data_IF_784601141337
#
_entry.id   IF_784601141337
#
_cell.length_a   1.000
_cell.length_b   1.000
_cell.length_c   1.000
_cell.angle_alpha   90.00
_cell.angle_beta   90.00
_cell.angle_gamma   90.00
#
_symmetry.space_group_name_H-M   'P 1'
#
loop_
_entity.id
_entity.type
_entity.pdbx_description
1 polymer ?
#
# COMPACT_ATOMS: atom_id res chain seq x y z
N UNK A 1 1.10 -12.66 -22.14
CA UNK A 1 0.75 -12.03 -20.73
C UNK A 1 -1.15 -12.37 -20.48
N UNK A 2 -1.10 -12.93 -19.71
CA UNK A 2 -2.63 -13.20 -19.36
C UNK A 2 -3.29 -11.79 -19.21
N UNK A 3 -3.88 -11.46 -19.88
CA UNK A 3 -4.73 -9.86 -19.42
C UNK A 3 -5.92 -10.52 -19.07
N UNK A 4 -5.80 -10.54 -17.38
CA UNK A 4 -7.06 -10.96 -16.08
C UNK A 4 -8.20 -10.38 -17.02
N UNK A 5 -9.55 -10.65 -17.10
CA UNK A 5 -10.57 -10.22 -17.33
C UNK A 5 -11.24 -9.19 -15.84
N UNK A 6 -10.63 -8.35 -15.68
CA UNK A 6 -11.12 -7.44 -14.14
C UNK A 6 -12.28 -7.27 -14.60
N UNK A 7 -13.10 -6.61 -16.03
CA UNK A 7 -14.79 -6.41 -16.23
C UNK A 7 -15.56 -8.25 -15.27
N UNK A 8 -15.15 -8.85 -15.68
CA UNK A 8 -15.75 -9.51 -15.06
C UNK A 8 -15.25 -10.45 -13.65
N UNK A 9 -14.42 -10.15 -13.09
CA UNK A 9 -13.96 -10.28 -11.71
C UNK A 9 -14.27 -9.43 -11.21
N UNK A 10 -14.40 -8.13 -11.49
CA UNK A 10 -14.83 -7.15 -10.96
C UNK A 10 -16.16 -6.98 -9.63
N UNK A 11 -17.43 -7.25 -10.22
CA UNK A 11 -18.09 -7.73 -9.04
C UNK A 11 -17.89 -8.64 -7.95
N UNK A 12 -17.22 -9.37 -8.11
CA UNK A 12 -17.01 -10.22 -7.64
C UNK A 12 -15.34 -10.48 -6.60
N UNK A 13 -14.91 -8.59 -6.70
CA UNK A 13 -13.86 -8.97 -5.89
C UNK A 13 -13.88 -9.48 -4.80
N UNK A 14 -14.92 -9.26 -3.82
CA UNK A 14 -14.98 -9.58 -2.26
C UNK A 14 -15.16 -10.79 -2.16
N UNK A 15 -15.49 -11.80 -2.88
CA UNK A 15 -15.63 -13.36 -2.74
C UNK A 15 -14.44 -14.09 -3.61
N UNK A 16 -13.59 -13.43 -4.44
CA UNK A 16 -11.95 -14.05 -4.64
C UNK A 16 -10.90 -14.24 -3.64
N UNK A 17 -10.13 -15.27 -3.76
CA UNK A 17 -8.77 -14.52 -3.02
C UNK A 17 -8.15 -14.01 -4.22
N UNK A 18 -7.74 -12.99 -4.12
CA UNK A 18 -6.41 -11.99 -4.83
C UNK A 18 -4.93 -12.25 -4.66
N UNK A 19 -4.79 -12.86 -3.07
CA UNK A 19 -3.84 -12.85 -2.57
C UNK A 19 -2.68 -13.27 -3.16
N UNK A 20 -2.63 -14.22 -3.98
CA UNK A 20 -1.71 -14.71 -4.85
C UNK A 20 -1.21 -14.20 -6.59
N UNK A 21 -2.05 -13.10 -6.76
CA UNK A 21 -1.38 -12.17 -7.76
C UNK A 21 -0.38 -11.43 -7.68
N UNK A 22 0.32 -11.69 -8.80
CA UNK A 22 2.43 -10.82 -8.35
C UNK A 22 1.83 -10.14 -9.55
N UNK A 23 1.29 -10.06 -10.48
CA UNK A 23 1.48 -8.92 -11.89
C UNK A 23 -0.02 -8.37 -12.19
N UNK A 24 -0.36 -6.84 -12.35
CA UNK A 24 -1.35 -6.92 -12.74
C UNK A 24 -0.86 -5.24 -13.92
N UNK A 25 -1.68 -5.80 -14.93
CA UNK A 25 -0.78 -5.48 -16.20
C UNK A 25 -1.54 -4.37 -16.63
N UNK A 26 -2.83 -4.06 -15.71
CA UNK A 26 -3.96 -3.21 -16.36
C UNK A 26 -5.21 -3.15 -15.35
N UNK A 27 -5.64 -1.94 -15.27
CA UNK A 27 -7.07 -2.03 -14.06
C UNK A 27 -8.12 -1.25 -15.05
N UNK A 28 -8.62 -1.66 -14.95
CA UNK A 28 -10.18 -0.99 -15.56
C UNK A 28 -10.62 0.39 -15.07
N UNK A 29 -10.94 1.75 -14.93
CA UNK A 29 -11.12 2.58 -14.56
C UNK A 29 -12.68 2.50 -13.81
N UNK A 30 -13.44 1.80 -13.68
CA UNK A 30 -14.51 1.40 -13.03
C UNK A 30 -13.99 0.72 -11.67
N UNK A 31 -12.79 0.34 -11.44
CA UNK A 31 -12.68 -0.81 -10.71
C UNK A 31 -12.15 0.02 -9.49
N UNK A 32 -12.16 -0.30 -8.31
CA UNK A 32 -11.70 0.25 -7.20
C UNK A 32 -10.38 -0.11 -7.16
N UNK A 33 -9.38 0.70 -7.36
CA UNK A 33 -8.08 0.32 -7.60
C UNK A 33 -7.22 0.44 -6.19
N UNK A 34 -8.10 1.32 -5.13
CA UNK A 34 -6.87 0.86 -3.66
C UNK A 34 -7.62 -0.57 -2.91
N UNK A 35 -8.97 -0.98 -3.40
CA UNK A 35 -9.52 -2.22 -2.62
C UNK A 35 -8.50 -3.54 -3.35
N UNK A 36 -9.01 -3.18 -4.54
CA UNK A 36 -7.99 -4.40 -5.08
C UNK A 36 -6.55 -4.73 -4.93
N UNK A 37 -5.90 -3.50 -5.18
CA UNK A 37 -4.70 -3.44 -4.60
C UNK A 37 -4.25 -3.78 -3.42
N UNK A 38 -4.57 -3.64 -2.40
CA UNK A 38 -4.77 -4.10 -1.35
C UNK A 38 -5.08 -5.59 -0.90
N UNK A 39 -5.75 -6.17 -1.46
CA UNK A 39 -5.74 -7.51 -1.54
C UNK A 39 -4.88 -8.61 -2.13
N UNK A 40 -4.00 -7.79 -3.25
CA UNK A 40 -2.74 -9.00 -4.31
C UNK A 40 -1.79 -8.72 -3.21
N UNK A 41 -1.67 -9.35 -2.14
CA UNK A 41 -0.97 -9.56 -0.78
C UNK A 41 0.41 -10.20 -1.91
N UNK A 42 0.60 -11.24 -3.06
CA UNK A 42 1.89 -11.35 -3.63
C UNK A 42 2.02 -10.29 -4.64
N UNK A 43 1.46 -9.37 -4.39
CA UNK A 43 1.88 -8.24 -5.96
C UNK A 43 3.03 -7.58 -5.93
N UNK A 44 3.57 -7.79 -6.91
CA UNK A 44 5.65 -7.74 -6.99
C UNK A 44 5.32 -6.83 -8.37
N UNK A 45 4.64 -6.80 -9.67
CA UNK A 45 4.59 -5.63 -10.43
C UNK A 45 3.84 -5.21 -10.43
N UNK A 46 3.20 -4.35 -11.10
CA UNK A 46 2.29 -3.14 -11.36
C UNK A 46 2.46 -2.11 -12.21
N UNK A 47 1.55 -2.42 -13.44
CA UNK A 47 1.46 -1.22 -14.46
C UNK A 47 0.20 -0.84 -14.58
N UNK A 48 -0.17 0.82 -14.43
CA UNK A 48 -1.15 1.39 -14.70
C UNK A 48 -1.02 2.37 -15.28
N UNK A 49 -2.33 2.83 -16.04
CA UNK A 49 -2.83 3.79 -17.19
C UNK A 49 -2.53 5.35 -16.41
N UNK A 50 -3.06 5.34 -15.31
CA UNK A 50 -3.08 6.65 -14.80
C UNK A 50 -3.05 6.25 -13.02
N UNK A 51 -2.23 7.08 -12.65
CA UNK A 51 -2.55 7.04 -11.11
C UNK A 51 -3.35 8.30 -10.39
N UNK A 52 -4.19 7.47 -9.74
CA UNK A 52 -5.42 8.49 -8.95
C UNK A 52 -4.74 8.99 -8.01
N UNK A 53 -5.81 10.01 -7.19
CA UNK A 53 -5.63 10.11 -5.97
C UNK A 53 -5.54 9.13 -4.54
N UNK A 54 -4.73 9.38 -3.85
CA UNK A 54 -4.92 8.50 -2.78
C UNK A 54 -5.06 6.71 -2.91
N UNK A 55 -4.45 6.31 -4.27
CA UNK A 55 -4.33 4.82 -4.28
C UNK A 55 -3.69 4.07 -3.38
N UNK A 56 -2.64 4.47 -3.52
CA UNK A 56 -1.62 3.79 -2.25
C UNK A 56 -1.87 4.17 -0.62
N UNK A 57 -2.60 5.28 -0.18
CA UNK A 57 -2.70 6.10 1.23
C UNK A 57 -3.03 4.53 2.07
N UNK A 58 -3.45 3.52 1.86
CA UNK A 58 -3.66 2.41 2.58
C UNK A 58 -2.50 2.07 2.76
N UNK A 59 -1.64 1.16 1.63
CA UNK A 59 0.00 0.92 1.96
C UNK A 59 1.11 1.59 2.59
N UNK A 60 0.66 3.24 2.45
CA UNK A 60 1.54 4.36 3.43
C UNK A 60 0.99 3.79 5.33
N UNK A 61 -0.22 3.79 5.16
CA UNK A 61 -1.25 3.50 6.54
C UNK A 61 -0.50 1.96 7.15
N UNK A 62 -0.85 0.90 6.49
CA UNK A 62 -0.13 -0.21 6.70
C UNK A 62 1.56 -0.18 6.94
N UNK A 63 2.05 0.47 6.42
CA UNK A 63 3.80 0.63 6.51
C UNK A 63 3.62 1.22 8.18
N UNK A 64 3.27 2.49 8.48
CA UNK A 64 3.36 3.01 9.52
C UNK A 64 2.36 2.74 10.49
N UNK A 65 1.33 1.55 10.54
CA UNK A 65 1.02 0.90 11.45
C UNK A 65 2.22 0.11 12.00
N UNK A 66 2.83 -0.58 10.85
CA UNK A 66 4.04 -1.68 11.40
C UNK A 66 5.14 -1.31 12.12
N UNK A 67 5.57 -0.13 11.55
CA UNK A 67 6.98 0.64 12.26
C UNK A 67 6.43 1.06 13.69
N UNK A 68 5.16 1.06 13.93
CA UNK A 68 4.61 1.50 15.25
C UNK A 68 5.00 0.44 16.24
N UNK A 69 4.60 -0.70 15.44
CA UNK A 69 4.27 -1.92 16.29
C UNK A 69 5.67 -2.09 16.61
N UNK A 70 6.89 -2.17 15.63
CA UNK A 70 8.21 -2.48 16.02
C UNK A 70 8.92 -1.40 16.63
N UNK A 71 8.40 -0.42 16.80
CA UNK A 71 9.14 0.91 18.40
C UNK A 71 8.22 0.34 19.60
N UNK A 72 7.09 0.07 19.38
CA UNK A 72 6.58 -0.12 20.91
C UNK A 72 6.85 -1.42 21.59
N UNK A 73 7.24 -2.42 20.83
CA UNK A 73 8.13 -3.66 21.60
C UNK A 73 9.06 -3.32 22.54
N UNK A 74 10.37 -2.49 22.47
CA UNK A 74 11.21 -2.19 23.92
C UNK A 74 10.65 -1.43 25.27
N UNK A 75 9.70 -1.18 24.96
CA UNK A 75 8.72 -0.56 26.38
C UNK A 75 8.28 -1.67 26.80
N UNK A 76 9.15 -2.38 27.43
CA UNK A 76 8.49 -3.72 28.50
C UNK A 76 9.42 -3.29 30.29
N UNK A 77 8.87 -2.64 30.85
CA UNK A 77 9.69 -2.41 32.13
C UNK A 77 8.15 -3.11 32.34
N UNK A 78 8.86 -4.20 33.15
CA UNK A 78 7.74 -5.17 34.06
C UNK A 78 7.74 -4.42 35.05
N UNK A 79 6.22 -3.72 35.41
CA UNK A 79 5.79 -3.37 36.73
C UNK A 79 5.18 -4.59 37.86
N UNK A 80 5.93 -4.15 38.73
CA UNK A 80 5.52 -5.32 39.42
C UNK A 80 3.99 -5.39 40.00
N UNK A 81 3.59 -6.37 40.07
CA UNK A 81 2.08 -6.74 40.78
C UNK A 81 1.85 -6.16 41.88
N UNK A 82 1.21 -4.97 42.42
CA UNK A 82 0.42 -4.53 43.79
C UNK A 82 -0.95 -5.41 43.96
N UNK A 83 -0.95 -5.92 44.45
CA UNK A 83 -2.51 -6.36 44.81
C UNK A 83 -3.48 -5.42 45.78
N UNK A 84 -5.03 -6.51 45.57
CA UNK A 84 -6.14 -5.66 46.22
C UNK A 84 -7.11 -4.74 45.79
N UNK A 85 -8.27 -5.65 45.11
CA UNK A 85 -9.69 -5.55 45.36
C UNK A 85 -10.68 -6.54 44.89
N UNK A 86 -11.99 -6.78 45.43
CA UNK A 86 -12.33 -8.20 45.29
C UNK A 86 -14.22 -7.70 44.52
N UNK A 87 -14.30 -8.46 43.92
CA UNK A 87 -16.05 -8.18 43.27
C UNK A 87 -17.08 -7.08 43.19
N UNK A 88 -17.32 -7.25 41.77
CA UNK A 88 -18.49 -6.69 41.05
C UNK A 88 -18.61 -7.75 39.67
N UNK A 89 -18.91 -8.62 39.50
CA UNK A 89 -19.28 -9.95 38.19
C UNK A 89 -20.12 -8.60 37.26
N UNK A 90 -19.60 -8.21 36.53
CA UNK A 90 -20.84 -7.69 35.44
C UNK A 90 -20.73 -9.02 34.23
N UNK A 91 -21.38 -8.98 33.11
CA UNK A 91 -21.09 -10.21 32.77
C UNK A 91 -20.78 -9.81 31.59
N UNK A 92 -19.84 -11.15 31.18
CA UNK A 92 -18.73 -11.35 29.69
C UNK A 92 -19.63 -11.41 28.93
N UNK A 93 -19.82 -9.93 28.23
CA UNK A 93 -20.04 -9.36 26.74
C UNK A 93 -19.17 -10.21 26.25
N UNK A 94 -19.23 -11.68 25.29
CA UNK A 94 -18.27 -11.65 24.73
C UNK A 94 -18.55 -10.85 23.14
N UNK A 95 -16.85 -10.36 23.47
CA UNK A 95 -16.78 -9.12 22.54
C UNK A 95 -15.61 -10.09 21.20
N UNK A 96 -16.61 -10.27 20.32
CA UNK A 96 -16.22 -11.00 18.95
C UNK A 96 -14.17 -10.02 18.74
N UNK A 97 -13.61 -10.72 18.97
CA UNK A 97 -12.40 -10.03 18.55
C UNK A 97 -12.75 -9.16 16.82
N UNK A 98 -12.67 -8.28 17.08
CA UNK A 98 -11.93 -7.16 15.90
C UNK A 98 -10.98 -7.86 14.41
N UNK A 99 -11.51 -7.75 13.67
CA UNK A 99 -11.03 -8.57 12.36
C UNK A 99 -9.74 -7.91 12.57
N UNK A 100 -8.79 -9.07 12.40
CA UNK A 100 -7.55 -8.45 12.28
C UNK A 100 -6.78 -7.79 10.92
N UNK A 101 -6.18 -6.66 11.24
CA UNK A 101 -5.29 -5.81 9.46
C UNK A 101 -4.75 -7.10 8.55
N UNK A 102 -5.47 -7.48 7.72
CA UNK A 102 -4.54 -8.25 6.69
C UNK A 102 -3.06 -8.42 6.60
N UNK A 103 -2.51 -7.15 7.25
CA UNK A 103 -0.65 -7.14 6.78
C UNK A 103 -0.38 -7.63 8.07
N UNK A 104 -1.02 -7.52 9.52
CA UNK A 104 -0.38 -8.76 10.67
C UNK A 104 -0.47 -10.49 10.24
N UNK A 105 -1.13 -10.61 9.17
CA UNK A 105 -1.24 -12.08 9.25
C UNK A 105 -0.40 -12.28 7.73
N UNK A 106 -0.48 -11.38 6.76
CA UNK A 106 0.78 -11.31 5.26
C UNK A 106 1.78 -10.72 5.34
N UNK A 107 1.67 -10.06 6.29
CA UNK A 107 2.61 -9.32 5.78
C UNK A 107 2.70 -7.83 5.03
N UNK A 108 3.70 -6.89 5.15
CA UNK A 108 3.20 -6.05 3.87
C UNK A 108 3.30 -6.38 2.44
N UNK A 109 2.82 -5.71 1.41
CA UNK A 109 2.76 -5.87 0.22
C UNK A 109 4.32 -5.58 -0.05
N UNK A 110 5.03 -6.54 -0.79
CA UNK A 110 6.68 -6.26 -1.52
C UNK A 110 6.52 -5.73 -2.84
N UNK A 111 5.76 -4.55 -3.14
CA UNK A 111 5.77 -4.08 -4.44
C UNK A 111 7.34 -4.01 -5.13
N UNK A 112 7.63 -4.68 -6.09
CA UNK A 112 9.39 -4.08 -6.66
C UNK A 112 9.05 -3.76 -8.19
N UNK A 113 8.12 -3.34 -8.77
CA UNK A 113 8.02 -3.03 -10.18
C UNK A 113 6.79 -1.77 -10.51
N UNK A 114 6.79 -0.75 -10.79
CA UNK A 114 5.79 0.12 -10.99
C UNK A 114 6.20 0.50 -11.88
N UNK A 115 4.78 0.79 -13.22
CA UNK A 115 5.24 1.18 -14.32
C UNK A 115 4.33 2.03 -14.30
N UNK A 116 4.26 3.43 -14.52
CA UNK A 116 2.78 4.64 -14.58
C UNK A 116 3.06 5.03 -16.25
N UNK A 117 1.92 5.00 -17.15
CA UNK A 117 2.12 5.85 -18.35
C UNK A 117 1.73 7.43 -18.17
N UNK A 118 0.71 7.53 -17.47
CA UNK A 118 0.12 8.68 -17.35
C UNK A 118 0.38 8.95 -15.67
N UNK A 119 1.24 10.46 -15.38
CA UNK A 119 1.36 10.90 -13.53
C UNK A 119 -0.14 11.71 -13.81
N UNK A 120 -0.87 12.35 -13.01
CA UNK A 120 -1.25 13.53 -12.83
C UNK A 120 -0.58 14.06 -12.03
N UNK A 121 -0.36 15.42 -12.17
CA UNK A 121 0.35 16.78 -11.03
C UNK A 121 -0.89 17.30 -10.32
N UNK A 122 -0.31 17.39 -8.99
CA UNK A 122 1.06 17.12 -8.52
C UNK A 122 1.20 15.69 -8.42
N UNK A 123 2.76 15.32 -8.32
CA UNK A 123 3.25 13.68 -8.09
C UNK A 123 3.20 13.37 -6.39
N UNK A 124 2.25 13.74 -5.99
CA UNK A 124 2.39 13.44 -3.91
C UNK A 124 1.77 11.94 -4.04
N UNK A 125 1.38 11.59 -4.98
CA UNK A 125 1.34 9.92 -5.19
C UNK A 125 2.38 9.27 -5.75
N UNK A 126 3.33 9.82 -6.30
CA UNK A 126 4.84 8.75 -5.87
C UNK A 126 5.25 8.79 -4.83
N UNK A 127 5.48 9.91 -4.37
CA UNK A 127 6.17 9.68 -2.93
C UNK A 127 5.36 9.10 -1.97
N UNK A 128 3.79 8.64 -1.77
CA UNK A 128 3.31 7.49 -1.34
C UNK A 128 3.44 5.90 -1.86
N UNK A 129 4.08 5.92 -2.82
CA UNK A 129 4.55 4.63 -3.85
C UNK A 129 5.70 4.39 -2.93
N UNK A 130 6.83 5.34 -3.21
CA UNK A 130 8.35 5.32 -2.88
C UNK A 130 8.64 5.14 -1.11
N UNK A 131 7.23 5.81 -0.20
CA UNK A 131 6.99 5.34 1.07
C UNK A 131 7.48 3.95 1.49
N UNK A 132 5.69 3.90 0.73
CA UNK A 132 5.30 2.61 1.05
C UNK A 132 5.78 1.20 0.96
N UNK A 133 6.47 1.51 -0.47
CA UNK A 133 7.37 0.46 -1.14
C UNK A 133 8.66 0.38 -0.42
N UNK A 134 9.16 1.07 0.14
CA UNK A 134 10.62 1.82 -0.05
C UNK A 134 11.91 0.81 -0.06
N UNK A 135 11.32 -0.43 0.69
CA UNK A 135 12.36 -1.38 1.31
C UNK A 135 12.35 -2.62 0.21
N UNK A 136 11.32 -2.79 -0.64
CA UNK A 136 10.85 -3.45 -1.62
C UNK A 136 11.14 -3.14 -3.14
N UNK A 137 10.99 -1.65 -3.52
CA UNK A 137 10.87 -1.20 -4.81
C UNK A 137 12.13 -1.14 -5.43
N UNK A 138 12.28 -1.67 -6.40
CA UNK A 138 13.66 -2.31 -7.37
C UNK A 138 13.20 -0.91 -8.59
N UNK A 139 12.03 -0.91 -9.57
CA UNK A 139 11.71 -0.50 -10.57
C UNK A 139 10.91 0.39 -10.44
N UNK A 140 11.15 2.04 -10.97
CA UNK A 140 10.09 2.77 -10.82
C UNK A 140 10.34 3.47 -12.71
N UNK A 141 8.92 3.31 -12.89
CA UNK A 141 9.06 4.02 -14.25
C UNK A 141 7.94 4.78 -14.50
N UNK A 142 7.68 6.01 -14.75
CA UNK A 142 6.84 7.23 -15.66
C UNK A 142 7.34 7.99 -16.67
N UNK A 143 6.34 7.44 -17.61
CA UNK A 143 6.32 7.53 -19.13
C UNK A 143 5.81 8.90 -19.70
N UNK A 144 4.43 9.47 -18.97
CA UNK A 144 4.57 10.69 -19.23
C UNK A 144 3.53 11.43 -17.79
N UNK A 145 4.11 13.06 -17.76
CA UNK A 145 3.15 13.63 -16.58
C UNK A 145 2.94 14.18 -17.89
N UNK A 146 1.32 14.16 -16.96
CA UNK A 146 0.38 15.08 -17.23
C UNK A 146 0.75 16.16 -17.54
N UNK A 147 0.28 17.24 -18.74
CA UNK A 147 0.48 18.48 -18.19
C UNK A 147 -0.90 19.38 -17.45
N UNK A 148 -0.11 19.78 -16.18
CA UNK A 148 -0.82 20.94 -15.39
C UNK A 148 -1.11 22.21 -16.32
N UNK A 149 -2.52 22.93 -16.31
CA UNK A 149 -2.35 24.36 -17.35
C UNK A 149 -1.60 24.84 -16.20
N UNK A 150 -0.73 24.59 -15.05
CA UNK A 150 0.34 25.66 -14.83
C UNK A 150 1.63 24.57 -14.62
N UNK A 151 2.56 25.65 -14.47
CA UNK A 151 4.26 25.27 -15.05
C UNK A 151 3.95 25.40 -13.62
N UNK A 152 4.29 23.84 -12.57
CA UNK A 152 5.21 23.49 -11.44
C UNK A 152 5.85 22.85 -11.25
N UNK A 153 7.01 23.16 -10.65
CA UNK A 153 7.85 22.32 -10.28
C UNK A 153 7.32 21.01 -10.04
N UNK A 154 7.86 20.24 -9.96
CA UNK A 154 7.62 18.41 -9.74
C UNK A 154 8.93 18.41 -8.78
N UNK A 155 8.41 18.12 -7.45
CA UNK A 155 9.25 18.10 -6.07
C UNK A 155 9.21 16.31 -6.22
N UNK A 156 10.62 15.46 -6.92
CA UNK A 156 10.63 14.42 -6.34
C UNK A 156 11.72 14.25 -5.47
N UNK A 157 11.79 13.29 -4.70
CA UNK A 157 12.81 12.28 -3.64
C UNK A 157 12.85 12.73 -2.64
N UNK A 158 11.55 13.40 -2.22
CA UNK A 158 11.23 13.87 -1.22
C UNK A 158 11.21 12.62 0.35
N UNK A 159 11.89 12.14 0.93
CA UNK A 159 11.98 10.94 1.38
C UNK A 159 12.29 9.67 0.69
N UNK A 160 12.99 9.89 0.18
CA UNK A 160 13.56 8.80 -0.97
C UNK A 160 14.55 7.96 -0.37
N UNK A 161 15.88 8.93 0.70
CA UNK A 161 16.74 8.19 1.33
C UNK A 161 16.95 6.74 1.81
N UNK A 162 15.07 5.91 1.98
CA UNK A 162 15.26 4.77 2.15
C UNK A 162 14.89 4.02 0.76
N UNK A 163 14.99 4.22 -0.19
CA UNK A 163 15.15 3.29 -1.55
C UNK A 163 16.44 2.15 -1.84
N UNK A 164 16.48 1.43 -0.50
CA UNK A 164 17.89 0.46 -0.67
C UNK A 164 17.36 -0.28 -1.79
N UNK A 165 16.73 -0.74 -1.98
CA UNK A 165 16.52 -1.73 -2.97
C UNK A 165 16.33 -1.28 -4.51
N UNK A 166 16.15 0.12 -5.18
CA UNK A 166 15.79 1.04 -6.22
C UNK A 166 16.90 1.08 -7.23
N UNK A 167 17.09 0.14 -8.14
CA UNK A 167 17.87 -0.14 -9.25
C UNK A 167 17.91 0.72 -10.39
N UNK A 168 16.46 1.00 -10.88
CA UNK A 168 15.85 0.97 -12.09
C UNK A 168 15.38 2.68 -11.87
N UNK A 169 15.54 4.10 -12.02
CA UNK A 169 14.48 5.03 -12.18
C UNK A 169 14.35 5.86 -13.63
N UNK A 170 12.77 5.72 -14.28
CA UNK A 170 12.65 6.03 -15.46
C UNK A 170 11.61 7.32 -15.21
N UNK A 171 12.30 8.72 -15.10
CA UNK A 171 11.43 9.72 -15.10
C UNK A 171 11.44 10.16 -16.91
N UNK A 172 10.25 10.21 -17.55
CA UNK A 172 10.25 10.71 -19.19
C UNK A 172 9.18 11.72 -18.72
N UNK A 173 10.21 13.14 -19.02
CA UNK A 173 9.39 14.65 -19.04
C UNK A 173 8.61 14.59 -20.70
N UNK A 174 7.53 15.55 -20.13
CA UNK A 174 6.89 15.49 -21.47
C UNK A 174 7.27 16.07 -22.78
#
# INVERSE_FOLDING_TARGET
>A
MASYNWKEIAPFLDVIDLSRIKTVDYIPPDVNYANLLQRCRALHSLNISLLDEASFDWAVQEKKDAERFEQGSDSSNPVPASANNPAHSHPVTSKTPLPRPAYQTHGLVQLAKVTIKECSMPAQNINAIVFAFNQSLEDLKIQQFQESHNVQTIHLGQGWSGLSSLRNLELHAP
#
